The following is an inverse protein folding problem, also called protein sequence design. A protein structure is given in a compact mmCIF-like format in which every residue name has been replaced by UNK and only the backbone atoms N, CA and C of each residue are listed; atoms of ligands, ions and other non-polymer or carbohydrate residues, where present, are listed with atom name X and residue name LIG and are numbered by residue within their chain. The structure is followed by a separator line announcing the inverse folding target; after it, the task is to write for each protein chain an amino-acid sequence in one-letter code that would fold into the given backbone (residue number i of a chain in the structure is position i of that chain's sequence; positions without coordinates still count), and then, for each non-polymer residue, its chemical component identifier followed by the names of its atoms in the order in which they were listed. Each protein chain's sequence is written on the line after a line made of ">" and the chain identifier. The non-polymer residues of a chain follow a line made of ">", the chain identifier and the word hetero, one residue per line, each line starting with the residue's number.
data_IF_939179780534
#
_entry.id   IF_939179780534
#
_cell.length_a   1.000
_cell.length_b   1.000
_cell.length_c   1.000
_cell.angle_alpha   90.00
_cell.angle_beta   90.00
_cell.angle_gamma   90.00
#
_symmetry.space_group_name_H-M   'P 1'
#
loop_
_entity.id
_entity.type
_entity.pdbx_description
1 polymer ?
#
# COMPACT_ATOMS: atom_id res chain seq x y z
N UNK A 1 -1.68 55.21 -2.58
CA UNK A 1 -0.80 54.94 -2.24
C UNK A 1 -1.22 53.94 -1.04
N UNK A 2 -0.99 52.72 -1.13
CA UNK A 2 -0.52 51.72 -2.08
C UNK A 2 -1.59 50.27 -1.59
N UNK A 3 -2.00 49.83 -2.20
CA UNK A 3 -3.17 48.85 -2.65
C UNK A 3 -2.12 47.31 -3.03
N UNK A 4 -0.63 47.19 -1.95
CA UNK A 4 0.33 46.31 -1.85
C UNK A 4 1.03 45.38 -1.35
N UNK A 5 -0.49 45.82 0.25
CA UNK A 5 -0.11 44.35 1.35
C UNK A 5 -1.41 43.23 0.91
N UNK A 6 -2.23 43.50 0.30
CA UNK A 6 -2.83 42.17 0.28
C UNK A 6 -3.19 41.06 -0.97
N UNK A 7 -1.89 40.96 -1.07
CA UNK A 7 -1.80 39.60 -2.39
C UNK A 7 -0.37 38.99 -2.25
N UNK A 8 0.26 39.09 -1.22
CA UNK A 8 1.42 37.96 -0.53
C UNK A 8 0.71 37.12 0.23
N UNK A 9 -0.02 36.95 0.79
CA UNK A 9 -0.95 35.93 2.14
C UNK A 9 -2.22 34.69 0.49
N UNK A 10 -2.68 35.14 -0.11
CA UNK A 10 -3.57 34.72 -1.15
C UNK A 10 -2.56 33.56 -2.25
N UNK A 11 -1.16 33.34 -1.77
CA UNK A 11 -0.13 32.42 -2.54
C UNK A 11 -0.04 31.51 -2.01
N UNK A 12 -0.24 31.13 -0.73
CA UNK A 12 0.28 29.92 -0.36
C UNK A 12 -1.11 28.78 -0.21
N UNK A 13 -1.92 28.98 -0.87
CA UNK A 13 -3.23 28.07 -0.39
C UNK A 13 -3.47 26.77 -1.47
N UNK A 14 -2.29 27.08 -2.51
CA UNK A 14 -1.89 26.14 -3.45
C UNK A 14 -1.12 24.69 -3.03
N UNK A 15 -0.25 24.92 -1.90
CA UNK A 15 0.89 23.62 -1.36
C UNK A 15 0.65 23.35 -0.63
N UNK A 16 -1.14 23.19 0.21
CA UNK A 16 -1.05 22.44 1.04
C UNK A 16 -2.46 21.79 0.75
N UNK A 17 -2.51 20.74 0.05
CA UNK A 17 -3.02 19.30 -0.15
C UNK A 17 -2.88 18.88 1.32
N UNK A 18 -3.81 18.40 1.93
CA UNK A 18 -3.95 17.79 3.08
C UNK A 18 -3.27 16.58 3.08
N UNK A 19 -2.27 16.21 3.88
CA UNK A 19 -1.12 15.09 3.65
C UNK A 19 -1.64 13.75 2.66
N UNK A 20 -3.29 13.70 3.47
CA UNK A 20 -4.01 12.81 3.23
C UNK A 20 -4.78 12.22 2.12
N UNK A 21 -4.84 13.73 1.29
CA UNK A 21 -5.02 14.06 -0.19
C UNK A 21 -3.99 13.16 -1.37
N UNK A 22 -2.69 13.48 -0.56
CA UNK A 22 -1.62 13.48 -1.50
C UNK A 22 -1.07 12.19 -1.69
N UNK A 23 -1.00 11.26 -0.55
CA UNK A 23 -0.59 9.45 -0.79
C UNK A 23 -1.50 8.98 -1.40
N UNK A 24 -1.48 8.03 -2.23
CA UNK A 24 -2.65 7.02 -2.49
C UNK A 24 -2.44 5.69 -2.07
N UNK A 25 -3.35 5.20 -0.85
CA UNK A 25 -3.37 3.81 -0.44
C UNK A 25 -3.03 3.00 -1.69
N UNK A 26 -1.89 1.89 -1.32
CA UNK A 26 -1.31 0.96 -1.95
C UNK A 26 -2.08 -0.29 -1.18
N UNK A 27 -3.05 -1.03 -1.84
CA UNK A 27 -3.63 -2.47 -1.47
C UNK A 27 -3.37 -4.16 -2.69
N UNK A 28 -3.25 -4.81 -2.35
CA UNK A 28 -3.46 -5.81 -2.65
C UNK A 28 -4.73 -6.53 -2.58
N UNK A 29 -5.42 -6.66 -4.03
CA UNK A 29 -7.04 -7.01 -4.33
C UNK A 29 -6.76 -8.62 -4.46
N UNK A 30 -5.89 -9.03 -5.08
CA UNK A 30 -5.66 -10.78 -5.22
C UNK A 30 -4.14 -10.65 -5.31
N UNK A 31 -3.98 -11.92 -4.70
CA UNK A 31 -2.80 -12.52 -4.26
C UNK A 31 -2.55 -14.13 -4.95
N UNK A 32 -2.35 -14.65 -6.18
CA UNK A 32 -2.59 -15.88 -6.71
C UNK A 32 -1.21 -16.70 -6.57
N UNK A 33 -0.53 -17.59 -6.05
CA UNK A 33 0.49 -18.60 -5.69
C UNK A 33 0.44 -19.33 -6.50
N UNK A 34 1.48 -19.80 -7.76
CA UNK A 34 1.53 -21.32 -8.54
C UNK A 34 3.16 -21.19 -8.26
N UNK A 35 3.33 -22.52 -7.98
CA UNK A 35 4.94 -23.24 -7.80
C UNK A 35 5.72 -22.59 -6.91
N UNK A 36 4.84 -21.69 -6.18
CA UNK A 36 5.86 -20.71 -5.41
C UNK A 36 6.39 -21.41 -4.11
N UNK A 37 7.79 -21.31 -3.57
CA UNK A 37 8.40 -22.09 -2.26
C UNK A 37 7.45 -23.19 -2.49
N UNK A 38 6.65 -23.72 -1.37
CA UNK A 38 5.90 -25.04 -0.34
C UNK A 38 4.46 -24.83 -0.82
N UNK A 39 3.75 -23.61 -2.03
CA UNK A 39 2.69 -23.66 -2.36
C UNK A 39 2.49 -24.05 -3.84
N UNK A 40 2.07 -25.24 -4.32
CA UNK A 40 1.55 -25.86 -5.49
C UNK A 40 0.86 -24.81 -5.82
N UNK A 41 -0.47 -24.50 -5.53
CA UNK A 41 -1.06 -23.40 -5.61
C UNK A 41 -1.92 -22.83 -4.33
N UNK A 42 -1.97 -21.61 -4.26
CA UNK A 42 -2.66 -20.89 -3.05
C UNK A 42 -3.22 -19.68 -3.63
N UNK A 43 -4.63 -19.03 -3.02
CA UNK A 43 -5.07 -18.17 -3.24
C UNK A 43 -5.57 -17.34 -2.53
N UNK A 44 -5.51 -15.82 -2.16
CA UNK A 44 -6.43 -15.00 -1.21
C UNK A 44 -6.50 -13.72 -2.19
N UNK A 45 -7.92 -13.12 -1.36
CA UNK A 45 -8.78 -11.77 -1.96
C UNK A 45 -8.81 -10.94 -0.64
N UNK A 46 -7.72 -10.07 -0.77
CA UNK A 46 -7.56 -9.16 0.75
C UNK A 46 -8.75 -7.94 0.10
N UNK A 47 -9.01 -7.75 -0.97
CA UNK A 47 -10.04 -6.58 -1.70
C UNK A 47 -9.32 -5.35 -1.09
N UNK A 48 -7.67 -5.27 -1.08
CA UNK A 48 -7.38 -3.91 -0.34
C UNK A 48 -7.17 -3.71 0.82
N UNK A 49 -7.86 -4.62 1.55
CA UNK A 49 -7.97 -4.58 3.37
C UNK A 49 -7.07 -5.24 3.93
N UNK A 50 -6.89 -4.73 4.84
CA UNK A 50 -5.91 -5.66 6.28
C UNK A 50 -6.03 -7.11 6.53
N UNK A 51 -5.45 -8.03 6.31
CA UNK A 51 -5.86 -9.28 6.87
C UNK A 51 -4.84 -9.62 8.17
N UNK A 52 -5.71 -10.85 8.76
CA UNK A 52 -4.53 -11.22 9.61
C UNK A 52 -4.57 -12.50 9.34
N UNK A 53 -3.40 -13.34 8.97
CA UNK A 53 -3.15 -15.09 8.61
C UNK A 53 -2.39 -15.54 10.21
N UNK A 54 -2.98 -16.67 10.45
CA UNK A 54 -2.89 -17.39 11.28
C UNK A 54 -2.58 -18.82 10.90
N UNK A 55 -1.57 -19.88 11.48
CA UNK A 55 -1.49 -21.28 11.18
C UNK A 55 -0.43 -21.70 11.99
N UNK A 56 -0.13 -22.63 12.02
CA UNK A 56 0.64 -23.42 12.62
C UNK A 56 2.41 -22.89 12.71
N UNK A 57 3.49 -23.62 13.42
CA UNK A 57 4.57 -23.35 12.51
C UNK A 57 5.22 -24.29 11.12
N UNK A 58 5.58 -23.82 10.03
CA UNK A 58 5.80 -24.13 8.62
C UNK A 58 4.27 -24.09 7.85
N UNK A 59 3.36 -23.41 8.34
CA UNK A 59 2.03 -23.72 7.34
C UNK A 59 1.80 -22.29 6.48
N UNK A 60 2.92 -21.53 6.49
CA UNK A 60 3.28 -21.05 5.14
C UNK A 60 2.77 -19.60 5.09
N UNK A 61 3.26 -18.77 6.50
CA UNK A 61 2.72 -17.77 7.08
C UNK A 61 4.09 -17.15 6.33
N UNK A 62 5.45 -17.59 6.82
CA UNK A 62 6.39 -16.77 6.24
C UNK A 62 6.38 -16.81 4.49
N UNK A 63 5.76 -17.64 3.71
CA UNK A 63 6.00 -17.77 2.15
C UNK A 63 4.84 -16.85 1.76
N UNK A 64 3.49 -16.68 2.46
CA UNK A 64 2.76 -15.74 2.22
C UNK A 64 3.38 -14.02 2.13
N UNK A 65 4.17 -14.04 3.35
CA UNK A 65 4.69 -12.47 3.38
C UNK A 65 5.94 -12.61 2.59
N UNK A 66 7.05 -13.53 1.90
CA UNK A 66 7.84 -13.48 0.78
C UNK A 66 6.83 -13.14 -0.41
N UNK A 67 6.15 -13.61 -0.75
CA UNK A 67 5.18 -13.85 -2.00
C UNK A 67 4.87 -11.88 -2.17
N UNK A 68 4.40 -11.40 -0.76
CA UNK A 68 4.05 -9.56 -0.60
C UNK A 68 5.02 -9.28 -0.92
N UNK A 69 6.53 -9.53 -0.41
CA UNK A 69 7.43 -8.54 -0.49
C UNK A 69 7.73 -8.97 -2.17
N UNK A 70 7.94 -10.11 -3.25
CA UNK A 70 8.14 -10.04 -4.17
C UNK A 70 7.15 -8.93 -4.71
N UNK A 71 5.98 -8.65 -4.93
CA UNK A 71 5.28 -8.36 -5.61
C UNK A 71 5.69 -6.53 -5.68
N UNK A 72 5.92 -5.94 -4.70
CA UNK A 72 6.23 -4.53 -4.26
C UNK A 72 7.70 -4.08 -5.08
N UNK A 73 8.54 -5.31 -4.31
CA UNK A 73 10.49 -5.09 -3.73
C UNK A 73 10.56 -5.79 -4.96
N UNK A 74 10.83 -6.61 -5.74
CA UNK A 74 11.83 -7.41 -6.12
C UNK A 74 12.40 -8.74 -5.18
N UNK A 75 12.14 -8.57 -4.23
CA UNK A 75 12.58 -9.39 -3.30
C UNK A 75 12.11 -10.60 -2.43
#
# INVERSE_FOLDING_TARGET
>A
MSQSQLSMFDRQTAAEMPIEAAYRVMGVNRLTLRNFKKFAHFEITPDGRNLIIYGDNEAGKTTLMDAFMWLFFDK
#
